data_IF_166552552799
#
_entry.id   IF_166552552799
#
_cell.length_a   1.000
_cell.length_b   1.000
_cell.length_c   1.000
_cell.angle_alpha   90.00
_cell.angle_beta   90.00
_cell.angle_gamma   90.00
#
_symmetry.space_group_name_H-M   'P 1'
#
loop_
_entity.id
_entity.type
_entity.pdbx_description
1 polymer ?
#
# COMPACT_ATOMS: atom_id res chain seq x y z
N UNK A 1 6.40 8.46 21.82
CA UNK A 1 6.31 7.67 22.29
C UNK A 1 7.25 6.58 21.15
N UNK A 2 8.24 5.41 21.83
CA UNK A 2 9.07 5.39 21.16
C UNK A 2 8.74 3.65 20.86
N UNK A 3 7.09 3.84 19.82
CA UNK A 3 6.39 2.34 19.55
C UNK A 3 7.29 1.13 19.20
N UNK A 4 8.00 1.27 18.16
CA UNK A 4 8.99 0.20 18.04
C UNK A 4 9.87 -0.68 19.42
N UNK A 5 10.63 0.19 20.35
CA UNK A 5 10.93 -0.22 21.24
C UNK A 5 9.95 -0.47 22.24
N UNK A 6 8.61 -0.79 22.75
CA UNK A 6 7.97 -1.01 23.38
C UNK A 6 7.25 -2.03 23.03
N UNK A 7 7.56 -2.61 21.56
CA UNK A 7 7.19 -3.57 21.08
C UNK A 7 8.14 -5.18 21.44
N UNK A 8 9.06 -4.36 21.11
CA UNK A 8 10.76 -5.27 21.56
C UNK A 8 10.80 -5.66 22.59
N UNK A 9 10.83 -4.76 23.65
CA UNK A 9 10.26 -4.89 25.27
C UNK A 9 9.25 -5.97 25.81
N UNK A 10 8.03 -5.98 25.26
CA UNK A 10 7.57 -6.49 25.19
C UNK A 10 7.67 -8.18 24.10
N UNK A 11 8.68 -8.45 23.67
CA UNK A 11 9.47 -9.40 23.44
C UNK A 11 8.27 -10.14 21.50
N UNK A 12 7.92 -9.44 20.94
CA UNK A 12 7.86 -8.73 19.65
C UNK A 12 9.49 -8.88 18.63
N UNK A 13 9.47 -9.85 18.89
CA UNK A 13 10.53 -10.48 17.29
C UNK A 13 9.74 -10.21 16.42
N UNK A 14 10.68 -10.33 15.02
CA UNK A 14 9.95 -10.01 13.67
C UNK A 14 9.43 -11.46 13.32
N UNK A 15 10.25 -12.74 13.91
CA UNK A 15 9.77 -13.65 13.71
C UNK A 15 8.27 -13.81 14.50
N UNK A 16 8.36 -13.53 15.80
CA UNK A 16 6.58 -13.41 16.21
C UNK A 16 5.85 -12.55 15.35
N UNK A 17 5.73 -11.95 15.23
CA UNK A 17 5.14 -11.28 14.10
C UNK A 17 5.16 -11.73 12.76
N UNK A 18 5.75 -12.47 12.05
CA UNK A 18 5.43 -13.32 11.09
C UNK A 18 4.67 -14.31 11.47
N UNK A 19 5.14 -14.87 12.48
CA UNK A 19 4.05 -16.31 12.88
C UNK A 19 2.62 -16.11 12.85
N UNK A 20 2.59 -14.90 14.24
CA UNK A 20 1.18 -14.08 13.91
C UNK A 20 0.83 -14.35 12.71
N UNK A 21 1.26 -13.06 12.46
CA UNK A 21 0.51 -13.04 10.70
C UNK A 21 -0.13 -14.00 9.74
N UNK A 22 0.92 -14.87 9.52
CA UNK A 22 1.08 -15.87 9.03
C UNK A 22 -0.43 -17.09 9.38
N UNK A 23 -0.68 -17.29 10.79
CA UNK A 23 -1.52 -17.47 11.89
C UNK A 23 -3.23 -16.69 11.30
N UNK A 24 -2.85 -15.37 11.23
CA UNK A 24 -4.30 -14.77 11.05
C UNK A 24 -4.67 -15.04 9.35
N UNK A 25 -3.65 -14.95 8.67
CA UNK A 25 -3.91 -15.69 7.08
C UNK A 25 -4.34 -16.69 7.02
N UNK A 26 -3.71 -17.61 7.51
CA UNK A 26 -4.53 -18.93 7.05
C UNK A 26 -6.04 -19.07 7.80
N UNK A 27 -6.00 -18.27 9.16
CA UNK A 27 -6.80 -18.54 9.89
C UNK A 27 -7.95 -18.05 9.23
N UNK A 28 -7.80 -16.51 8.30
CA UNK A 28 -8.97 -15.70 7.73
C UNK A 28 -8.84 -16.61 6.31
N UNK A 29 -8.03 -17.24 5.61
CA UNK A 29 -8.42 -18.07 4.11
C UNK A 29 -9.17 -18.81 4.43
N UNK A 30 -8.90 -20.28 5.39
CA UNK A 30 -9.89 -21.12 5.76
C UNK A 30 -11.12 -20.95 6.30
N UNK A 31 -11.55 -19.62 7.03
CA UNK A 31 -12.89 -19.23 7.39
C UNK A 31 -13.76 -18.40 6.09
N UNK A 32 -13.12 -17.70 5.21
CA UNK A 32 -13.45 -16.84 3.95
C UNK A 32 -12.84 -17.80 2.87
N UNK A 33 -13.17 -18.90 2.78
CA UNK A 33 -12.41 -19.33 1.75
C UNK A 33 -12.71 -18.34 0.22
N UNK A 34 -13.78 -18.16 -0.50
CA UNK A 34 -14.02 -17.14 -1.55
C UNK A 34 -13.81 -15.93 -1.23
N UNK A 35 -13.55 -15.16 -0.06
CA UNK A 35 -13.00 -13.68 0.08
C UNK A 35 -11.76 -13.32 -0.57
N UNK A 36 -11.47 -12.22 -1.23
CA UNK A 36 -10.29 -11.72 -1.12
C UNK A 36 -9.59 -11.01 0.49
N UNK A 37 -8.35 -11.57 0.51
CA UNK A 37 -7.44 -10.83 1.75
C UNK A 37 -6.35 -10.15 0.86
N UNK A 38 -6.83 -8.76 2.21
CA UNK A 38 -5.92 -7.70 1.61
C UNK A 38 -5.53 -7.85 3.32
N UNK A 39 -3.83 -7.51 2.84
CA UNK A 39 -2.89 -7.50 3.62
C UNK A 39 -2.25 -6.04 3.50
N UNK A 40 -2.51 -5.10 4.36
CA UNK A 40 -1.19 -4.24 4.18
C UNK A 40 -0.09 -4.39 4.60
N UNK A 41 1.07 -4.14 3.77
CA UNK A 41 2.38 -4.72 3.96
C UNK A 41 3.09 -2.88 4.64
N UNK A 42 3.79 -3.20 5.09
CA UNK A 42 4.91 -1.76 5.34
C UNK A 42 6.55 -2.40 6.04
N UNK A 43 7.19 -0.94 6.46
CA UNK A 43 8.40 -1.86 7.35
C UNK A 43 8.07 -1.73 8.27
N UNK A 44 9.69 -2.05 9.10
CA UNK A 44 9.69 -2.49 10.45
C UNK A 44 11.01 -1.99 10.39
N UNK A 45 11.57 -0.78 11.10
CA UNK A 45 12.86 0.30 11.76
C UNK A 45 13.87 -1.44 11.79
N UNK A 46 14.78 -0.70 11.05
CA UNK A 46 16.32 -1.52 10.84
C UNK A 46 16.51 -2.24 12.34
N UNK A 47 16.68 -1.36 13.04
CA UNK A 47 17.20 -1.89 14.75
C UNK A 47 16.21 -3.06 15.54
N UNK A 48 15.09 -2.79 14.86
CA UNK A 48 14.17 -4.09 14.99
C UNK A 48 13.69 -5.51 14.32
N UNK A 49 14.77 -5.45 13.08
CA UNK A 49 14.82 -6.49 12.07
C UNK A 49 16.56 -7.00 11.47
N UNK A 50 17.29 -6.05 11.83
CA UNK A 50 18.37 -6.48 12.23
C UNK A 50 19.42 -7.11 13.12
N UNK A 51 18.65 -7.43 14.67
CA UNK A 51 18.77 -8.28 15.58
C UNK A 51 18.70 -10.22 14.71
N UNK A 52 17.85 -9.79 14.26
CA UNK A 52 17.08 -11.17 14.37
C UNK A 52 17.28 -11.67 12.96
N UNK A 53 17.39 -10.89 11.67
CA UNK A 53 17.46 -11.38 10.40
C UNK A 53 19.01 -11.27 10.17
N UNK A 54 19.41 -10.83 10.86
CA UNK A 54 21.25 -10.59 10.64
C UNK A 54 21.26 -9.26 9.32
N UNK A 55 22.30 -8.71 9.03
CA UNK A 55 22.78 -7.60 8.88
C UNK A 55 22.39 -7.19 7.07
N UNK A 56 22.09 -8.34 6.39
CA UNK A 56 21.38 -7.66 4.97
C UNK A 56 19.91 -7.71 5.16
N UNK A 57 19.28 -7.87 6.34
CA UNK A 57 18.11 -7.44 6.36
C UNK A 57 18.05 -5.81 6.13
N UNK A 58 16.45 -5.62 6.24
CA UNK A 58 16.45 -4.07 6.84
C UNK A 58 14.66 -3.75 6.59
N UNK A 59 14.10 -2.98 6.63
CA UNK A 59 13.24 -1.95 6.25
C UNK A 59 12.11 -2.89 5.82
N UNK A 60 11.85 -3.34 4.90
CA UNK A 60 11.16 -3.91 4.14
C UNK A 60 11.07 -5.89 4.35
N UNK A 61 11.37 -6.20 5.50
CA UNK A 61 11.78 -7.85 5.56
C UNK A 61 10.87 -8.44 5.88
N UNK A 62 9.91 -7.82 6.47
CA UNK A 62 8.78 -8.52 7.31
C UNK A 62 7.69 -8.67 6.35
N UNK A 63 7.62 -7.58 5.73
CA UNK A 63 6.49 -7.88 4.21
C UNK A 63 7.00 -8.56 3.21
N UNK A 64 8.54 -8.54 2.70
CA UNK A 64 8.84 -9.99 2.01
C UNK A 64 8.51 -11.10 2.62
N UNK A 65 8.62 -11.33 3.89
CA UNK A 65 8.49 -12.37 4.33
C UNK A 65 7.07 -13.07 3.98
N UNK A 66 6.13 -11.87 4.76
CA UNK A 66 4.93 -12.70 4.20
C UNK A 66 4.10 -12.70 3.23
N UNK A 67 4.83 -11.47 2.14
CA UNK A 67 4.51 -12.10 0.77
C UNK A 67 4.86 -13.56 0.16
N UNK A 68 5.76 -13.84 0.47
CA UNK A 68 7.13 -14.95 0.00
C UNK A 68 6.12 -16.35 0.50
N UNK A 69 6.07 -16.01 1.79
CA UNK A 69 4.70 -17.12 2.14
C UNK A 69 3.61 -17.41 2.07
N UNK A 70 2.75 -16.48 1.41
CA UNK A 70 1.64 -16.35 0.60
C UNK A 70 1.53 -17.54 -0.36
N UNK A 71 2.80 -16.61 -1.00
CA UNK A 71 2.71 -17.29 -2.41
C UNK A 71 3.17 -18.64 -2.71
N UNK A 72 3.62 -19.44 -1.42
CA UNK A 72 3.77 -21.22 -1.54
C UNK A 72 2.45 -21.36 -0.68
N UNK A 73 1.30 -20.12 -0.73
CA UNK A 73 -0.43 -21.41 -0.19
C UNK A 73 -1.61 -21.23 -1.14
N UNK A 74 -2.39 -21.85 -1.11
CA UNK A 74 -3.50 -22.21 -1.76
C UNK A 74 -4.08 -21.26 -2.23
N UNK A 75 -4.28 -20.13 -1.14
CA UNK A 75 -4.90 -19.15 -1.18
C UNK A 75 -4.27 -17.87 -1.97
N UNK A 76 -3.16 -18.22 -2.26
CA UNK A 76 -2.40 -17.04 -3.10
C UNK A 76 -3.25 -16.64 -4.00
N UNK A 77 -4.15 -16.78 -4.47
CA UNK A 77 -4.69 -16.09 -6.33
C UNK A 77 -5.53 -15.23 -5.65
N UNK A 78 -6.26 -15.21 -4.41
CA UNK A 78 -6.85 -14.43 -3.77
C UNK A 78 -6.10 -13.16 -2.65
N UNK A 79 -4.79 -13.31 -2.71
CA UNK A 79 -4.52 -12.79 -1.74
C UNK A 79 -3.72 -10.69 -2.01
N UNK A 80 -4.14 -9.86 -1.49
CA UNK A 80 -3.47 -9.06 -2.08
C UNK A 80 -2.82 -7.67 -1.50
N UNK A 81 -1.63 -7.73 -1.48
CA UNK A 81 -0.32 -6.93 -0.38
C UNK A 81 -0.91 -5.43 -1.38
N UNK A 82 -0.85 -4.78 -0.15
CA UNK A 82 -1.50 -3.34 -0.13
C UNK A 82 -1.10 -2.48 0.70
N UNK A 83 -1.04 -1.08 0.03
CA UNK A 83 -0.54 0.42 0.97
C UNK A 83 -1.26 0.92 1.23
N UNK A 84 -1.55 1.50 2.87
CA UNK A 84 -2.38 2.44 2.93
C UNK A 84 -1.84 3.79 3.34
N UNK A 85 -1.00 3.65 2.58
CA UNK A 85 -0.27 5.15 2.88
C UNK A 85 0.21 6.31 1.60
N UNK A 86 -0.99 6.24 0.27
CA UNK A 86 -0.80 6.46 -0.72
C UNK A 86 -0.91 8.01 -0.97
N UNK A 87 -0.34 8.98 -1.15
CA UNK A 87 -0.44 10.13 -1.02
C UNK A 87 -0.20 10.69 -2.96
N UNK A 88 -0.29 11.96 -2.85
CA UNK A 88 -0.29 12.51 -4.03
C UNK A 88 1.56 12.53 -4.47
N UNK A 89 2.59 12.76 -3.39
CA UNK A 89 3.64 12.64 -3.38
C UNK A 89 4.17 11.31 -3.30
N UNK A 90 3.60 9.90 -4.05
CA UNK A 90 4.16 8.70 -3.54
C UNK A 90 4.90 8.04 -4.80
N UNK A 91 4.61 8.74 -5.40
CA UNK A 91 6.03 8.96 -6.58
C UNK A 91 5.15 7.74 -7.46
N UNK A 92 5.60 7.16 -9.02
CA UNK A 92 5.00 6.37 -9.97
C UNK A 92 5.69 5.06 -10.31
N UNK A 93 5.49 3.83 -10.61
CA UNK A 93 5.73 2.39 -10.84
C UNK A 93 7.02 2.63 -11.05
N UNK A 94 6.77 3.06 -12.43
CA UNK A 94 8.06 3.18 -13.28
C UNK A 94 9.80 3.60 -12.80
N UNK A 95 9.43 4.21 -11.47
CA UNK A 95 10.80 4.56 -11.06
C UNK A 95 11.01 3.45 -9.88
N UNK A 96 10.05 2.23 -9.69
CA UNK A 96 10.25 0.89 -9.19
C UNK A 96 11.20 0.05 -10.20
N UNK A 97 11.41 0.32 -11.56
CA UNK A 97 11.95 -0.54 -12.45
C UNK A 97 13.33 -0.40 -12.64
N UNK A 98 14.16 -1.57 -13.16
CA UNK A 98 15.56 -1.77 -13.42
C UNK A 98 15.73 -0.80 -13.94
N UNK A 99 16.97 0.33 -13.94
CA UNK A 99 18.45 -0.05 -12.78
C UNK A 99 17.69 0.60 -11.23
N UNK A 100 16.35 1.34 -11.18
CA UNK A 100 16.23 1.85 -9.71
C UNK A 100 15.67 1.27 -8.65
N UNK A 101 15.45 -0.08 -9.07
CA UNK A 101 14.64 -0.99 -8.06
C UNK A 101 15.48 -0.29 -6.77
N UNK A 102 14.16 -0.19 -5.57
CA UNK A 102 15.06 -0.20 -4.20
C UNK A 102 15.35 -1.29 -3.21
N UNK A 103 16.56 -1.27 -2.49
CA UNK A 103 16.85 -2.18 -1.67
C UNK A 103 16.11 -2.54 -0.71
N UNK A 104 15.89 -3.40 -0.20
CA UNK A 104 15.66 -4.50 1.23
C UNK A 104 15.32 -3.22 1.78
N UNK A 105 16.56 -2.13 2.28
CA UNK A 105 16.60 -1.34 3.39
C UNK A 105 15.68 0.06 2.98
N UNK A 106 14.78 0.04 2.20
CA UNK A 106 14.52 1.64 1.59
C UNK A 106 13.00 1.02 2.11
N UNK A 107 12.70 2.77 2.31
CA UNK A 107 11.17 2.71 2.61
C UNK A 107 10.20 2.51 1.06
N UNK A 108 11.00 2.73 -0.21
CA UNK A 108 10.33 2.26 -1.73
C UNK A 108 10.34 1.03 -1.53
N UNK A 109 10.47 -0.11 -0.95
CA UNK A 109 10.72 -1.85 -1.02
C UNK A 109 9.35 -2.16 -0.86
N UNK A 110 8.60 -1.71 0.10
CA UNK A 110 7.30 -2.13 -0.15
C UNK A 110 6.65 -1.79 -1.28
N UNK A 111 6.80 -0.76 -1.90
CA UNK A 111 5.91 -0.20 -3.14
C UNK A 111 6.47 -1.34 -4.37
N UNK A 112 7.91 -1.34 -4.27
CA UNK A 112 8.38 -2.63 -4.75
C UNK A 112 7.90 -4.54 -4.90
N UNK A 113 7.25 -4.61 -4.00
CA UNK A 113 6.37 -5.27 -3.49
C UNK A 113 5.21 -5.52 -4.18
N UNK A 114 4.37 -4.34 -3.93
CA UNK A 114 2.92 -4.65 -4.63
C UNK A 114 3.08 -4.25 -5.92
N UNK A 115 4.42 -3.89 -6.68
CA UNK A 115 4.47 -3.52 -8.03
C UNK A 115 5.04 -4.75 -8.74
N UNK A 116 5.27 -5.22 -8.00
CA UNK A 116 5.65 -6.90 -8.30
C UNK A 116 4.47 -7.91 -8.61
N UNK A 117 3.17 -7.58 -7.76
CA UNK A 117 2.15 -8.34 -7.87
C UNK A 117 1.44 -7.58 -8.82
N UNK A 118 1.99 -6.54 -8.97
CA UNK A 118 0.24 -5.58 -10.20
C UNK A 118 0.90 -5.52 -11.14
N UNK A 119 2.44 -5.86 -12.32
CA UNK A 119 3.10 -5.10 -13.13
C UNK A 119 2.34 -6.51 -14.23
N UNK A 120 2.00 -5.68 -15.30
CA UNK A 120 1.31 -6.91 -16.46
C UNK A 120 2.25 -8.09 -16.89
N UNK A 121 3.70 -8.19 -16.08
CA UNK A 121 4.39 -9.11 -16.80
C UNK A 121 5.18 -10.45 -15.15
N UNK A 122 4.55 -9.36 -14.23
CA UNK A 122 3.95 -9.89 -12.93
C UNK A 122 4.00 -11.40 -12.43
N UNK A 123 4.04 -12.05 -11.48
CA UNK A 123 3.28 -13.59 -11.21
C UNK A 123 1.99 -13.34 -11.02
N UNK A 124 1.50 -12.50 -10.69
CA UNK A 124 0.19 -12.31 -10.13
C UNK A 124 -0.42 -10.85 -10.80
N UNK A 125 -0.31 -10.67 -12.54
CA UNK A 125 -1.13 -9.59 -12.75
C UNK A 125 -2.23 -8.58 -12.02
N UNK A 126 -1.88 -7.37 -11.58
CA UNK A 126 -3.04 -6.19 -11.12
C UNK A 126 -3.30 -6.91 -9.71
N UNK A 127 -2.79 -8.25 -9.16
CA UNK A 127 -2.96 -8.50 -7.89
C UNK A 127 -2.40 -8.03 -6.64
N UNK A 128 -2.35 -6.62 -6.40
CA UNK A 128 -2.56 -5.33 -5.13
C UNK A 128 -3.39 -4.65 -5.25
N UNK A 129 -3.25 -3.99 -4.19
CA UNK A 129 -4.15 -2.53 -3.27
C UNK A 129 -3.28 -1.65 -2.79
N UNK A 130 -4.35 -0.35 -3.39
CA UNK A 130 -3.33 0.83 -2.92
C UNK A 130 -4.44 1.53 -1.88
N UNK A 131 -4.44 2.24 -1.17
CA UNK A 131 -5.50 2.69 -0.27
C UNK A 131 -4.82 4.44 0.15
N UNK A 132 -5.65 5.50 0.21
CA UNK A 132 -5.02 7.16 0.25
C UNK A 132 -4.51 7.20 1.94
N UNK A 133 -4.01 8.15 2.19
CA UNK A 133 -3.18 8.29 3.50
C UNK A 133 -4.24 8.60 4.61
N UNK A 134 -4.92 9.56 4.11
CA UNK A 134 -5.86 10.75 4.49
C UNK A 134 -6.65 10.80 3.63
N UNK A 135 -8.13 12.47 3.83
CA UNK A 135 -8.56 12.70 3.03
C UNK A 135 -7.71 13.74 2.33
N UNK A 136 -8.19 13.84 0.89
CA UNK A 136 -7.79 15.43 0.36
C UNK A 136 -8.84 16.62 0.59
N UNK A 137 -10.06 16.48 1.38
CA UNK A 137 -11.00 16.83 1.89
C UNK A 137 -10.34 17.91 3.37
N UNK A 138 -9.67 17.61 3.74
CA UNK A 138 -8.78 17.53 4.77
C UNK A 138 -8.27 18.89 5.08
N UNK A 139 -7.13 19.14 3.82
CA UNK A 139 -6.53 20.08 2.89
C UNK A 139 -5.66 20.68 4.18
N UNK A 140 -5.60 21.42 4.68
CA UNK A 140 -4.15 22.28 5.50
C UNK A 140 -4.36 22.35 6.90
N UNK A 141 -5.80 21.40 7.78
CA UNK A 141 -6.09 21.17 8.75
C UNK A 141 -5.40 19.73 8.94
N UNK A 142 -5.14 19.04 8.40
CA UNK A 142 -4.78 17.88 8.10
C UNK A 142 -2.75 18.27 7.92
N UNK A 143 -2.44 19.04 7.30
CA UNK A 143 -0.90 19.39 7.36
C UNK A 143 -1.00 18.87 5.74
N UNK A 144 -1.86 18.93 4.84
CA UNK A 144 -1.96 18.63 3.52
C UNK A 144 -1.67 17.13 3.28
N UNK A 145 -1.64 16.31 4.60
CA UNK A 145 -1.62 14.92 4.53
C UNK A 145 -1.59 13.97 3.33
N UNK A 146 -2.90 14.21 2.52
CA UNK A 146 -3.00 13.76 1.21
C UNK A 146 -1.64 13.87 -0.38
N UNK A 147 -1.71 15.43 0.41
CA UNK A 147 -0.60 15.72 -0.95
C UNK A 147 0.83 15.82 -0.54
N UNK A 148 1.12 14.68 0.31
CA UNK A 148 2.14 14.27 0.59
C UNK A 148 2.91 15.58 1.64
N UNK A 149 2.14 16.37 1.95
CA UNK A 149 2.62 17.78 2.68
C UNK A 149 2.37 19.00 2.16
N UNK A 150 2.61 20.24 3.18
CA UNK A 150 2.76 21.44 2.23
C UNK A 150 3.17 21.98 1.18
N UNK A 151 4.37 21.25 0.87
CA UNK A 151 4.92 21.32 -0.42
C UNK A 151 5.05 19.85 -1.96
N UNK A 152 3.81 19.45 -1.27
CA UNK A 152 3.05 18.37 -2.53
C UNK A 152 3.23 18.98 -3.38
N UNK A 153 2.62 18.28 -4.87
CA UNK A 153 2.38 18.78 -6.12
C UNK A 153 1.00 19.81 -6.08
N UNK A 154 0.05 19.83 -5.02
CA UNK A 154 -0.92 21.16 -5.29
C UNK A 154 -0.94 21.93 -4.47
N UNK A 155 0.74 22.33 -3.81
CA UNK A 155 0.86 23.59 -3.28
C UNK A 155 0.29 23.37 -1.75
N UNK A 156 0.76 25.03 -1.29
CA UNK A 156 0.63 25.00 0.25
C UNK A 156 -0.65 24.68 0.30
N UNK A 157 -2.07 25.25 -0.53
CA UNK A 157 -3.30 24.64 -0.05
C UNK A 157 -4.05 24.21 -0.68
N UNK A 158 -3.57 22.77 -0.91
CA UNK A 158 -3.50 21.32 -1.67
C UNK A 158 -4.76 21.40 -1.32
N UNK A 159 -5.35 21.76 -2.74
CA UNK A 159 -6.42 22.26 -3.27
C UNK A 159 -7.08 20.56 -3.69
N UNK A 160 -8.32 20.07 -2.98
CA UNK A 160 -8.74 19.15 -2.72
C UNK A 160 -9.01 18.22 -4.42
N UNK A 161 -9.77 19.02 -5.28
CA UNK A 161 -9.70 18.07 -6.45
C UNK A 161 -7.88 18.33 -7.16
N UNK A 162 -7.25 18.49 -6.94
CA UNK A 162 -5.88 18.86 -7.41
C UNK A 162 -5.13 17.31 -6.67
N UNK A 163 -5.51 17.40 -5.47
CA UNK A 163 -4.88 16.12 -4.44
C UNK A 163 -5.12 15.10 -5.01
N UNK A 164 -6.77 15.38 -4.76
CA UNK A 164 -7.48 13.61 -5.31
C UNK A 164 -7.24 12.88 -6.60
N UNK A 165 -7.08 13.97 -7.63
CA UNK A 165 -6.63 13.60 -9.15
C UNK A 165 -5.27 12.68 -8.88
N UNK A 166 -4.19 14.02 -8.09
CA UNK A 166 -3.07 13.52 -8.52
C UNK A 166 -2.69 12.21 -7.85
N UNK A 167 -3.43 12.01 -6.68
CA UNK A 167 -3.30 10.64 -6.23
C UNK A 167 -3.78 9.46 -6.54
N UNK A 168 -4.67 9.67 -6.99
CA UNK A 168 -5.56 8.55 -8.58
C UNK A 168 -5.00 7.79 -9.62
N UNK A 169 -4.20 9.33 -10.34
CA UNK A 169 -3.16 9.00 -11.09
C UNK A 169 -1.94 8.30 -10.68
N UNK A 170 -1.04 8.68 -9.46
CA UNK A 170 0.24 8.17 -9.06
C UNK A 170 -0.45 6.47 -8.57
N UNK A 171 -1.66 6.17 -8.02
CA UNK A 171 -2.23 4.72 -8.12
C UNK A 171 -2.92 3.96 -9.42
N UNK A 172 -2.76 4.88 -10.61
CA UNK A 172 -3.17 4.10 -11.42
C UNK A 172 -1.79 3.41 -12.42
N UNK A 173 -0.80 4.16 -12.49
CA UNK A 173 0.57 3.63 -12.46
C UNK A 173 0.91 2.72 -12.19
N UNK A 174 0.32 1.34 -10.97
CA UNK A 174 0.64 0.49 -10.39
C UNK A 174 -0.05 -0.82 -10.60
N UNK A 175 -1.15 -0.33 -11.91
CA UNK A 175 -1.80 -1.51 -12.58
C UNK A 175 -2.75 -2.31 -11.50
N UNK A 176 -3.26 -1.55 -10.25
CA UNK A 176 -3.82 -2.27 -8.95
C UNK A 176 -5.03 -2.83 -9.41
N UNK A 177 -5.86 -3.74 -8.95
CA UNK A 177 -6.96 -4.27 -8.87
C UNK A 177 -7.91 -3.44 -8.45
N UNK A 178 -7.90 -2.63 -7.56
CA UNK A 178 -8.58 -1.73 -6.65
C UNK A 178 -7.86 -0.57 -6.17
N UNK A 179 -8.07 0.61 -5.99
CA UNK A 179 -7.84 1.58 -5.26
C UNK A 179 -9.31 1.89 -4.20
N UNK A 180 -8.55 2.05 -2.87
CA UNK A 180 -9.49 2.81 -1.64
C UNK A 180 -9.48 4.52 -1.45
N UNK A 181 -9.99 5.20 -1.77
CA UNK A 181 -10.47 6.44 -1.49
C UNK A 181 -10.67 6.05 0.18
N UNK A 182 -10.25 8.14 0.73
CA UNK A 182 -11.16 8.10 1.79
C UNK A 182 -12.04 8.85 1.91
N UNK A 183 -13.06 8.05 2.88
CA UNK A 183 -14.44 8.27 3.28
C UNK A 183 -15.26 9.36 2.94
N UNK A 184 -13.88 10.58 3.67
CA UNK A 184 -14.39 12.12 3.90
C UNK A 184 -14.32 12.76 2.49
N UNK A 185 -13.55 12.00 1.19
CA UNK A 185 -13.57 12.61 -0.06
C UNK A 185 -14.46 12.46 -0.73
N UNK A 186 -16.08 11.83 0.47
CA UNK A 186 -17.47 12.00 -0.31
C UNK A 186 -17.97 13.28 -0.53
N UNK A 187 -17.18 14.06 0.12
CA UNK A 187 -18.11 15.43 0.14
C UNK A 187 -16.91 16.29 -0.74
N UNK A 188 -16.09 15.92 -1.71
CA UNK A 188 -15.49 16.73 -2.66
C UNK A 188 -16.49 17.04 -3.93
N UNK A 189 -16.97 17.65 -4.58
CA UNK A 189 -18.35 17.86 -5.70
C UNK A 189 -17.53 17.27 -6.55
N UNK A 190 -16.37 16.96 -7.00
CA UNK A 190 -15.65 16.16 -7.92
C UNK A 190 -16.07 14.78 -7.72
N UNK A 191 -15.91 14.67 -6.88
CA UNK A 191 -15.91 12.87 -6.67
C UNK A 191 -16.82 11.92 -7.58
N UNK A 192 -17.55 11.96 -7.90
CA UNK A 192 -18.35 11.23 -8.86
C UNK A 192 -17.06 10.93 -10.31
N UNK A 193 -17.47 12.31 -10.85
CA UNK A 193 -16.54 12.42 -12.19
C UNK A 193 -15.14 12.03 -11.92
N UNK A 194 -14.09 12.20 -10.82
CA UNK A 194 -13.26 11.16 -10.69
C UNK A 194 -13.04 9.58 -10.66
N UNK A 195 -14.15 9.52 -9.34
CA UNK A 195 -13.98 8.10 -9.89
C UNK A 195 -14.23 7.41 -10.83
N UNK A 196 -15.65 8.09 -11.89
CA UNK A 196 -16.10 7.35 -12.79
C UNK A 196 -14.62 6.97 -14.17
N UNK A 197 -13.95 8.18 -14.11
CA UNK A 197 -12.75 8.17 -14.90
C UNK A 197 -11.61 7.41 -14.61
N UNK A 198 -11.56 7.25 -13.41
CA UNK A 198 -10.56 6.39 -12.74
C UNK A 198 -11.19 4.53 -13.07
N UNK A 199 -12.54 4.07 -12.65
CA UNK A 199 -13.27 2.90 -12.89
C UNK A 199 -12.59 2.74 -14.43
N UNK A 200 -12.98 3.85 -15.30
CA UNK A 200 -13.18 3.16 -16.79
C UNK A 200 -11.83 2.90 -17.18
N UNK A 201 -10.81 3.45 -16.47
CA UNK A 201 -9.20 3.75 -16.86
C UNK A 201 -8.45 2.10 -16.50
N UNK A 202 -9.76 2.15 -15.05
CA UNK A 202 -8.52 0.92 -14.68
C UNK A 202 -9.21 -0.59 -15.45
N UNK A 203 -10.43 -0.07 -16.66
CA UNK A 203 -10.46 -0.99 -17.31
C UNK A 203 -12.31 -1.57 -16.51
N UNK A 204 -12.55 -1.20 -15.46
CA UNK A 204 -13.99 -1.50 -14.82
C UNK A 204 -15.31 -0.92 -15.86
N UNK A 205 -16.17 -1.30 -15.14
CA UNK A 205 -17.75 -0.58 -15.75
C UNK A 205 -18.24 0.23 -14.62
N UNK A 206 -18.97 1.09 -15.22
CA UNK A 206 -20.09 1.86 -14.11
C UNK A 206 -21.00 0.69 -13.92
N UNK A 207 -21.80 1.09 -12.51
CA UNK A 207 -23.33 0.28 -12.14
C UNK A 207 -24.19 1.27 -13.32
N UNK A 208 -24.94 0.20 -13.84
CA UNK A 208 -26.00 1.02 -14.13
C UNK A 208 -26.64 1.51 -12.73
N UNK A 209 -27.50 2.77 -13.06
CA UNK A 209 -28.37 3.06 -12.13
C UNK A 209 -29.86 2.20 -11.73
#
# INVERSE_FOLDING_TARGET
MNQPLQWTNAGWTIQKMFDVGTQILDTTAQSFPNQPIKLPIGGLADDLVKPFLGPTSGYGSLAKMMVDYVATTPYANRFYPQRNTVDANWGVASTLNPPNEPGIGSIRYPKLLVWNHTRPDGPTPGQGGLQMVASATDGPTSGCRQDGGPTGPCGPTCDPLCVLQTSLDVSLTFNTSFIEIWPHDGMNPNLYSLIENTTLTMGGQLRAP
#
